data_IF_898917472997
#
_entry.id   IF_898917472997
#
_cell.length_a   1.000
_cell.length_b   1.000
_cell.length_c   1.000
_cell.angle_alpha   90.00
_cell.angle_beta   90.00
_cell.angle_gamma   90.00
#
_symmetry.space_group_name_H-M   'P 1'
#
loop_
_entity.id
_entity.type
_entity.pdbx_description
1 polymer ?
#
# COMPACT_ATOMS: atom_id res chain seq x y z
N UNK A 1 -29.01 8.79 5.49
CA UNK A 1 -28.17 7.98 4.41
C UNK A 1 -27.24 7.06 5.64
N UNK A 2 -27.56 5.91 5.49
CA UNK A 2 -27.65 4.82 6.76
C UNK A 2 -26.26 4.72 6.85
N UNK A 3 -26.21 4.40 8.33
CA UNK A 3 -25.00 4.73 9.55
C UNK A 3 -23.30 3.90 8.95
N UNK A 4 -23.75 2.84 8.74
CA UNK A 4 -22.78 2.38 7.91
C UNK A 4 -21.54 2.82 6.94
N UNK A 5 -22.51 4.12 5.97
CA UNK A 5 -22.23 4.90 5.10
C UNK A 5 -21.25 6.28 5.86
N UNK A 6 -21.97 6.58 6.83
CA UNK A 6 -21.10 7.66 8.05
C UNK A 6 -20.08 6.80 8.59
N UNK A 7 -20.27 6.01 9.02
CA UNK A 7 -18.63 4.79 9.61
C UNK A 7 -17.75 5.05 8.46
N UNK A 8 -18.21 4.69 7.62
CA UNK A 8 -16.89 4.43 6.20
C UNK A 8 -16.82 5.75 6.03
N UNK A 9 -17.54 7.33 5.64
CA UNK A 9 -16.83 8.23 5.72
C UNK A 9 -15.91 8.52 6.47
N UNK A 10 -16.40 8.37 8.30
CA UNK A 10 -15.35 8.56 9.09
C UNK A 10 -14.13 7.96 9.04
N UNK A 11 -13.84 6.90 8.74
CA UNK A 11 -12.74 6.30 8.32
C UNK A 11 -11.93 6.96 7.07
N UNK A 12 -12.73 6.91 6.41
CA UNK A 12 -11.87 7.19 5.01
C UNK A 12 -11.23 8.95 5.35
N UNK A 13 -12.16 9.77 6.67
CA UNK A 13 -11.53 10.95 6.65
C UNK A 13 -10.88 10.98 7.49
N UNK A 14 -9.99 9.86 8.84
CA UNK A 14 -9.31 10.09 9.93
C UNK A 14 -8.08 8.86 10.02
N UNK A 15 -8.84 7.98 9.30
CA UNK A 15 -7.84 6.95 9.14
C UNK A 15 -6.59 7.19 8.26
N UNK A 16 -5.34 7.68 8.55
CA UNK A 16 -4.06 7.72 7.81
C UNK A 16 -3.16 7.12 8.36
N UNK A 17 -2.11 6.27 7.61
CA UNK A 17 -0.50 5.98 7.75
C UNK A 17 0.13 6.94 8.97
N UNK A 18 0.86 6.64 10.16
CA UNK A 18 1.58 7.34 10.57
C UNK A 18 2.37 8.34 10.13
N UNK A 19 2.22 9.48 10.11
CA UNK A 19 4.13 10.21 9.78
C UNK A 19 4.83 9.28 10.40
N UNK A 20 5.92 9.69 9.27
CA UNK A 20 7.26 9.07 9.37
C UNK A 20 7.81 9.33 10.28
N UNK A 21 8.16 10.63 11.13
CA UNK A 21 8.43 11.21 12.05
C UNK A 21 8.08 10.41 13.42
N UNK A 22 6.74 10.10 13.44
CA UNK A 22 6.06 9.79 14.53
C UNK A 22 5.98 7.86 14.53
N UNK A 23 6.57 7.56 13.23
CA UNK A 23 7.07 6.02 13.60
C UNK A 23 8.36 5.56 14.60
N UNK A 24 8.35 4.87 15.37
CA UNK A 24 9.22 4.50 16.77
C UNK A 24 10.33 4.52 15.99
N UNK A 25 11.32 5.17 16.94
CA UNK A 25 12.69 5.12 16.12
C UNK A 25 13.47 4.02 17.32
N UNK A 26 13.31 2.61 17.41
CA UNK A 26 13.42 1.79 17.89
C UNK A 26 13.23 0.47 17.11
N UNK A 27 14.29 -0.54 17.18
CA UNK A 27 14.21 -1.41 16.65
C UNK A 27 12.43 -2.49 17.30
N UNK A 28 11.82 -2.80 16.95
CA UNK A 28 11.21 -3.50 16.83
C UNK A 28 10.91 -5.11 16.61
N UNK A 29 10.43 -6.18 17.74
CA UNK A 29 10.52 -7.75 16.94
C UNK A 29 8.87 -8.12 16.66
N UNK A 30 9.61 -8.64 15.48
CA UNK A 30 7.81 -9.72 14.66
C UNK A 30 6.67 -9.31 15.49
N UNK A 31 6.52 -9.23 16.79
CA UNK A 31 5.10 -9.81 17.38
C UNK A 31 4.48 -8.15 17.45
N UNK A 32 5.82 -6.96 17.69
CA UNK A 32 5.50 -5.67 18.06
C UNK A 32 5.42 -5.56 16.24
N UNK A 33 6.26 -5.65 15.65
CA UNK A 33 5.52 -4.42 14.27
C UNK A 33 4.35 -5.28 13.65
N UNK A 34 4.22 -6.57 14.01
CA UNK A 34 2.70 -6.94 13.44
C UNK A 34 1.91 -6.44 14.54
N UNK A 35 1.92 -6.18 15.43
CA UNK A 35 0.91 -4.96 16.35
C UNK A 35 0.66 -4.08 16.13
N UNK A 36 1.81 -3.41 15.69
CA UNK A 36 2.23 -1.68 15.19
C UNK A 36 0.96 -1.30 13.90
N UNK A 37 1.19 -2.32 12.53
CA UNK A 37 1.12 -2.38 11.39
C UNK A 37 -0.45 -2.10 11.74
N UNK A 38 -0.97 -2.86 12.59
CA UNK A 38 -2.62 -2.63 12.92
C UNK A 38 -3.02 -0.75 12.88
N UNK A 39 -2.23 -0.05 12.51
CA UNK A 39 -2.60 1.08 12.97
C UNK A 39 -2.51 1.93 11.92
N UNK A 40 -1.93 0.90 10.50
CA UNK A 40 -1.39 2.03 9.47
C UNK A 40 -2.31 2.05 8.08
N UNK A 41 -3.39 1.09 8.27
CA UNK A 41 -4.15 1.33 6.97
C UNK A 41 -5.39 0.79 7.47
N UNK A 42 -6.46 1.62 7.33
CA UNK A 42 -8.13 1.03 7.08
C UNK A 42 -8.24 -0.41 7.15
N UNK A 43 -8.76 -1.48 7.89
CA UNK A 43 -8.77 -2.58 7.36
C UNK A 43 -7.93 -3.82 7.53
N UNK A 44 -6.40 -3.04 8.01
CA UNK A 44 -5.71 -4.33 8.82
C UNK A 44 -5.87 -4.18 10.64
N UNK A 45 -6.50 -3.30 11.26
CA UNK A 45 -7.69 -3.65 12.45
C UNK A 45 -8.09 -4.69 12.60
N UNK A 46 -8.84 -5.59 11.76
CA UNK A 46 -9.41 -6.59 11.79
C UNK A 46 -8.33 -8.11 12.34
N UNK A 47 -8.71 -8.75 13.16
CA UNK A 47 -7.72 -10.26 13.38
C UNK A 47 -8.87 -11.32 12.13
N UNK A 48 -8.79 -10.72 10.78
CA UNK A 48 -9.45 -11.49 9.73
C UNK A 48 -8.29 -12.12 9.05
N UNK A 49 -8.72 -13.22 7.67
CA UNK A 49 -7.68 -13.47 6.77
C UNK A 49 -6.20 -12.72 6.15
N UNK A 50 -6.40 -11.02 6.10
CA UNK A 50 -5.84 -9.91 5.49
C UNK A 50 -4.59 -9.64 6.93
N UNK A 51 -5.02 -9.98 8.01
CA UNK A 51 -4.18 -9.53 8.63
C UNK A 51 -2.65 -10.42 9.00
N UNK A 52 -1.38 -9.32 8.78
CA UNK A 52 0.06 -9.81 8.40
C UNK A 52 0.43 -10.49 9.56
N UNK A 53 0.79 -11.47 9.02
CA UNK A 53 1.48 -12.60 9.98
C UNK A 53 3.19 -13.15 9.54
N UNK A 54 4.18 -13.50 10.59
CA UNK A 54 5.17 -13.73 10.60
C UNK A 54 5.62 -14.30 9.60
N UNK A 55 4.83 -15.04 8.84
CA UNK A 55 5.04 -16.03 7.97
C UNK A 55 4.58 -15.27 6.36
N UNK A 56 4.04 -14.12 6.17
CA UNK A 56 4.47 -13.40 5.00
C UNK A 56 5.57 -12.37 4.97
N UNK A 57 5.86 -11.98 6.53
CA UNK A 57 6.91 -10.85 6.49
C UNK A 57 8.19 -11.38 6.02
N UNK A 58 8.20 -13.01 6.66
CA UNK A 58 9.39 -13.52 6.16
C UNK A 58 9.01 -14.04 4.52
N UNK A 59 8.10 -13.57 3.98
CA UNK A 59 8.03 -14.06 2.56
C UNK A 59 8.40 -12.99 1.48
N UNK A 60 8.00 -11.68 2.08
CA UNK A 60 8.44 -10.67 1.88
C UNK A 60 9.84 -10.26 1.75
N UNK A 61 10.80 -10.99 2.49
CA UNK A 61 12.43 -10.76 2.96
C UNK A 61 13.02 -12.07 1.51
N UNK A 62 12.36 -12.59 1.74
CA UNK A 62 13.01 -13.95 0.84
C UNK A 62 12.88 -13.41 -0.46
N UNK A 63 11.28 -12.76 -1.25
CA UNK A 63 11.27 -12.33 -2.70
C UNK A 63 11.93 -10.96 -2.55
N UNK A 64 12.92 -10.69 -1.46
CA UNK A 64 13.42 -8.76 -1.92
C UNK A 64 12.45 -7.79 -1.68
N UNK A 65 11.29 -8.06 -1.06
CA UNK A 65 10.17 -7.24 -1.65
C UNK A 65 10.30 -6.17 -0.16
N UNK A 66 11.32 -6.65 1.07
CA UNK A 66 11.06 -6.23 2.10
C UNK A 66 12.68 -5.99 2.51
N UNK A 67 13.58 -5.29 2.95
CA UNK A 67 14.58 -5.79 3.27
C UNK A 67 15.28 -6.61 4.34
N UNK A 68 16.48 -7.28 4.53
CA UNK A 68 16.48 -8.03 5.67
C UNK A 68 16.79 -7.86 6.75
N UNK A 69 15.88 -8.09 7.88
CA UNK A 69 16.05 -7.74 9.01
C UNK A 69 17.40 -7.81 9.48
N UNK A 70 17.77 -6.75 10.76
CA UNK A 70 19.09 -7.01 11.27
C UNK A 70 18.94 -7.76 12.72
N UNK A 71 19.10 -8.97 12.53
CA UNK A 71 19.15 -9.98 14.08
C UNK A 71 17.86 -9.80 14.33
N UNK A 72 17.01 -10.24 13.80
CA UNK A 72 15.67 -10.44 13.82
C UNK A 72 14.61 -9.01 14.74
N UNK A 73 15.55 -7.90 13.91
CA UNK A 73 14.50 -6.78 14.19
C UNK A 73 14.38 -5.87 13.75
N UNK A 74 13.38 -5.48 13.17
CA UNK A 74 13.12 -4.31 12.10
C UNK A 74 12.77 -3.08 12.66
N UNK A 75 13.12 -2.11 11.44
CA UNK A 75 13.39 -0.44 11.84
C UNK A 75 12.25 0.31 11.31
N UNK A 76 12.32 1.33 11.13
CA UNK A 76 11.44 2.33 10.67
C UNK A 76 11.34 2.21 8.78
N UNK A 77 11.88 1.76 8.50
CA UNK A 77 12.29 1.34 6.76
C UNK A 77 11.11 0.12 7.03
N UNK A 78 11.25 -0.94 7.25
CA UNK A 78 11.09 -2.22 7.34
C UNK A 78 9.35 -1.41 7.62
N UNK A 79 9.23 -0.85 8.39
CA UNK A 79 7.61 -0.11 8.54
C UNK A 79 7.01 0.32 7.67
N UNK A 80 7.83 1.34 6.89
CA UNK A 80 7.61 1.94 5.40
C UNK A 80 7.02 1.10 4.51
N UNK A 81 8.03 0.13 4.32
CA UNK A 81 7.88 -1.17 3.04
C UNK A 81 6.54 -1.55 3.79
N UNK A 82 6.17 -2.08 4.70
CA UNK A 82 5.27 -3.17 4.77
C UNK A 82 3.85 -2.13 4.77
N UNK A 83 4.25 -1.04 5.27
CA UNK A 83 2.61 -0.09 5.25
C UNK A 83 2.63 -0.04 3.43
N UNK A 84 3.18 0.07 2.35
CA UNK A 84 2.90 0.25 0.95
C UNK A 84 2.60 -1.56 0.83
N UNK A 85 3.23 -2.43 1.14
CA UNK A 85 3.08 -3.72 0.83
C UNK A 85 1.53 -4.21 1.21
N UNK A 86 1.49 -3.82 2.34
CA UNK A 86 0.01 -4.41 2.81
C UNK A 86 -1.39 -3.73 1.89
N UNK A 87 -1.10 -2.47 1.30
CA UNK A 87 -2.28 -1.77 0.57
C UNK A 87 -2.06 -2.39 -0.86
N UNK A 88 -0.72 -2.60 -1.49
CA UNK A 88 -0.60 -2.49 -2.77
C UNK A 88 -0.97 -4.21 -3.23
N UNK A 89 -0.93 -5.28 -1.91
CA UNK A 89 -1.27 -6.49 -2.13
C UNK A 89 -2.58 -6.87 -2.34
N UNK A 90 -3.46 -5.31 -2.17
CA UNK A 90 -4.62 -5.87 -2.19
C UNK A 90 -5.65 -5.38 -3.55
N UNK A 91 -4.64 -4.89 -4.42
CA UNK A 91 -5.11 -4.70 -6.17
C UNK A 91 -4.18 -5.91 -6.67
N UNK A 92 -3.01 -5.88 -6.62
CA UNK A 92 -2.16 -6.37 -7.42
C UNK A 92 -1.42 -7.43 -6.79
N UNK A 93 -0.22 -8.29 -7.65
CA UNK A 93 0.23 -9.33 -6.86
C UNK A 93 1.86 -9.19 -6.07
N UNK A 94 2.56 -9.77 -5.66
CA UNK A 94 3.66 -9.60 -4.84
C UNK A 94 4.36 -8.67 -5.61
N UNK A 95 4.26 -10.09 -6.69
CA UNK A 95 5.72 -9.73 -7.78
C UNK A 95 5.74 -8.37 -8.25
N UNK A 96 4.44 -8.11 -8.88
CA UNK A 96 4.03 -6.36 -9.15
C UNK A 96 4.69 -5.03 -8.78
N UNK A 97 3.71 -5.72 -6.89
CA UNK A 97 4.22 -4.69 -6.24
C UNK A 97 6.02 -4.85 -6.12
N UNK A 98 6.62 -5.93 -5.81
CA UNK A 98 7.96 -5.68 -6.02
C UNK A 98 8.46 -4.56 -7.25
N UNK A 99 8.13 -4.71 -8.40
CA UNK A 99 8.28 -3.75 -9.77
C UNK A 99 7.66 -2.37 -9.48
N UNK A 100 7.15 -1.78 -8.49
CA UNK A 100 6.48 -0.86 -8.76
C UNK A 100 7.75 -0.28 -7.23
N UNK A 101 7.69 -0.46 -6.10
CA UNK A 101 8.81 -0.34 -5.47
C UNK A 101 10.24 -0.45 -5.31
N UNK A 102 10.64 -1.66 -6.70
CA UNK A 102 12.01 -0.97 -6.89
C UNK A 102 12.15 0.16 -7.72
N UNK A 103 11.52 -0.06 -8.88
CA UNK A 103 11.62 1.40 -9.34
C UNK A 103 10.89 2.86 -8.72
N UNK A 104 10.28 3.04 -7.53
CA UNK A 104 10.15 4.26 -6.89
C UNK A 104 11.53 4.63 -6.39
N UNK A 105 11.91 3.44 -5.47
CA UNK A 105 13.49 3.56 -4.90
C UNK A 105 15.08 3.65 -5.50
N UNK A 106 14.77 3.59 -7.36
CA UNK A 106 15.74 4.28 -8.15
C UNK A 106 15.91 5.48 -7.90
N UNK A 107 14.85 6.09 -7.45
CA UNK A 107 14.96 7.60 -7.62
C UNK A 107 14.81 8.41 -6.26
N UNK A 108 14.38 7.33 -5.13
CA UNK A 108 14.45 7.98 -4.05
C UNK A 108 14.87 7.40 -3.09
N UNK A 109 15.20 7.76 -1.88
CA UNK A 109 14.69 6.88 -0.38
C UNK A 109 13.60 6.53 0.04
N UNK A 110 13.59 5.59 1.11
CA UNK A 110 12.51 5.09 2.01
C UNK A 110 11.54 5.86 2.38
N UNK A 111 12.06 6.79 3.30
CA UNK A 111 11.29 8.21 3.57
C UNK A 111 10.56 8.69 3.22
N UNK A 112 11.50 9.41 1.72
CA UNK A 112 10.40 10.21 0.68
C UNK A 112 9.36 9.15 -0.05
N UNK A 113 9.80 8.54 -0.33
CA UNK A 113 8.87 7.22 -0.77
C UNK A 113 7.62 7.03 -0.02
N UNK A 114 7.60 6.97 1.46
CA UNK A 114 6.91 6.78 2.31
C UNK A 114 5.69 7.72 2.29
N UNK A 115 6.54 9.35 2.73
CA UNK A 115 5.44 10.55 2.35
C UNK A 115 4.82 10.67 1.58
N UNK A 116 5.16 10.24 0.14
CA UNK A 116 4.69 10.50 -0.98
C UNK A 116 3.45 9.54 -0.59
N UNK A 117 3.71 8.46 -0.58
CA UNK A 117 2.87 7.41 -0.43
C UNK A 117 1.93 7.90 0.52
N UNK A 118 1.76 8.31 1.92
CA UNK A 118 0.91 8.59 2.34
C UNK A 118 0.23 9.79 2.03
N UNK A 119 0.96 10.60 1.08
CA UNK A 119 0.04 12.30 0.68
C UNK A 119 -1.01 11.22 -0.01
N UNK A 120 -0.57 10.15 -1.08
CA UNK A 120 -1.41 10.36 -2.15
C UNK A 120 -2.52 9.19 -1.45
N UNK A 121 -2.68 8.35 -0.07
CA UNK A 121 -3.28 7.78 0.40
C UNK A 121 -4.41 8.97 0.82
N UNK A 122 -3.68 9.57 1.62
CA UNK A 122 -4.79 11.12 2.28
C UNK A 122 -5.86 11.44 1.19
N UNK A 123 -5.40 11.96 0.17
CA UNK A 123 -5.76 12.22 -1.42
C UNK A 123 -6.63 11.78 -1.75
N UNK A 124 -6.47 10.32 -2.04
CA UNK A 124 -7.29 9.13 -2.58
C UNK A 124 -8.47 9.02 -1.53
N UNK A 125 -8.45 8.87 -0.22
CA UNK A 125 -9.30 8.87 0.76
C UNK A 125 -9.91 10.02 1.15
N UNK A 126 -9.44 10.58 1.10
CA UNK A 126 -10.81 12.37 0.96
C UNK A 126 -11.65 12.49 0.10
N UNK A 127 -10.79 12.72 -1.16
CA UNK A 127 -11.81 12.10 -2.49
C UNK A 127 -12.70 10.82 -2.70
N UNK A 128 -12.65 10.10 -2.10
CA UNK A 128 -13.52 8.92 -2.01
C UNK A 128 -14.60 9.25 -0.84
N UNK A 129 -13.95 10.00 0.61
CA UNK A 129 -15.35 10.57 1.44
C UNK A 129 -15.89 11.39 1.16
N UNK A 130 -15.71 12.22 0.21
CA UNK A 130 -16.32 13.33 -0.40
C UNK A 130 -17.13 12.93 -1.13
N UNK A 131 -17.09 12.22 -2.44
CA UNK A 131 -17.71 11.33 -3.56
C UNK A 131 -19.27 10.35 -2.86
N UNK A 132 -18.74 9.52 -1.52
CA UNK A 132 -19.65 8.36 -0.26
C UNK A 132 -20.45 9.89 0.11
N UNK A 133 -20.32 11.03 0.26
CA UNK A 133 -21.02 11.57 0.99
C UNK A 133 -22.40 12.15 0.57
N UNK A 134 -22.40 12.69 -1.13
CA UNK A 134 -22.88 12.29 -2.12
C UNK A 134 -24.01 10.92 -2.06
N UNK A 135 -23.99 10.39 -1.68
CA UNK A 135 -25.03 8.88 -1.61
C UNK A 135 -26.16 8.98 -0.58
N UNK A 136 -27.37 9.74 -1.24
CA UNK A 136 -28.33 9.73 0.26
C UNK A 136 -29.13 9.06 0.18
N UNK A 137 -29.86 7.76 -0.65
CA UNK A 137 -30.65 6.78 -0.76
C UNK A 137 -29.88 5.62 -1.55
N UNK A 138 -30.94 4.74 -1.43
CA UNK A 138 -30.23 3.16 -2.24
C UNK A 138 -29.99 3.62 -3.72
N UNK A 139 -31.02 4.54 -4.41
CA UNK A 139 -30.26 4.84 -5.87
C UNK A 139 -29.27 5.49 -6.17
N UNK A 140 -29.09 6.37 -5.52
CA UNK A 140 -27.53 6.74 -5.57
C UNK A 140 -26.44 5.91 -5.20
N UNK A 141 -27.10 5.12 -3.82
CA UNK A 141 -25.70 3.87 -3.50
C UNK A 141 -25.24 3.18 -4.19
N UNK A 142 -26.75 2.52 -5.56
CA UNK A 142 -26.65 1.76 -6.53
C UNK A 142 -25.74 2.41 -7.45
N UNK A 143 -26.22 3.39 -8.33
CA UNK A 143 -25.15 3.78 -9.38
C UNK A 143 -23.53 4.04 -8.64
N UNK A 144 -23.76 4.61 -7.72
CA UNK A 144 -22.25 5.32 -7.39
C UNK A 144 -21.45 3.56 -6.53
N UNK A 145 -21.77 2.44 -6.47
CA UNK A 145 -21.46 1.45 -6.14
C UNK A 145 -20.50 0.79 -7.92
N UNK A 146 -21.80 0.89 -8.93
CA UNK A 146 -21.71 -0.21 -9.98
C UNK A 146 -20.24 1.53 -10.48
N UNK A 147 -20.49 2.33 -10.63
CA UNK A 147 -19.31 3.61 -11.13
C UNK A 147 -17.75 3.61 -10.48
N UNK A 148 -18.04 3.13 -9.08
CA UNK A 148 -16.77 2.56 -8.26
C UNK A 148 -15.97 0.85 -9.22
N UNK A 149 -17.03 0.16 -8.98
CA UNK A 149 -16.72 -0.89 -9.86
C UNK A 149 -15.89 -1.12 -10.85
N UNK A 150 -16.65 0.06 -11.81
CA UNK A 150 -16.13 -0.16 -13.55
C UNK A 150 -15.06 0.87 -13.25
N UNK A 151 -14.87 1.95 -12.30
CA UNK A 151 -13.23 2.72 -12.24
C UNK A 151 -12.16 1.95 -11.66
N UNK A 152 -12.73 0.72 -10.77
CA UNK A 152 -11.70 0.08 -10.10
C UNK A 152 -11.31 -0.85 -11.21
N UNK A 153 -12.05 -1.33 -11.86
CA UNK A 153 -11.67 -1.88 -13.08
C UNK A 153 -10.87 -1.43 -14.41
N UNK A 154 -11.28 -0.46 -14.72
CA UNK A 154 -10.30 0.41 -15.33
C UNK A 154 -8.83 1.00 -14.99
N UNK A 155 -8.99 1.25 -13.67
CA UNK A 155 -7.52 1.19 -12.92
C UNK A 155 -6.77 0.53 -12.71
N UNK A 156 -7.14 -1.31 -12.36
CA UNK A 156 -6.47 -2.18 -12.12
C UNK A 156 -5.67 -2.33 -13.75
N UNK A 157 -6.79 -2.17 -15.08
CA UNK A 157 -6.25 -2.54 -16.16
C UNK A 157 -4.79 -1.50 -16.65
N UNK A 158 -4.88 -0.24 -16.39
CA UNK A 158 -3.66 0.67 -16.35
C UNK A 158 -2.92 0.26 -16.02
N UNK A 159 -3.12 -0.13 -14.29
CA UNK A 159 -1.94 -0.24 -13.46
C UNK A 159 -1.31 -1.49 -13.79
N UNK A 160 -1.48 -2.30 -14.34
CA UNK A 160 -1.41 -3.85 -14.69
C UNK A 160 -0.22 -3.18 -15.78
N UNK A 161 -1.34 -2.56 -16.84
CA UNK A 161 0.03 -2.62 -18.40
C UNK A 161 0.95 -1.21 -18.07
N UNK A 162 1.02 -0.45 -16.92
CA UNK A 162 2.04 0.52 -16.67
C UNK A 162 2.94 -0.77 -15.58
N UNK A 163 2.78 -1.62 -15.02
CA UNK A 163 3.88 -1.66 -13.92
C UNK A 163 4.39 -2.72 -15.22
N UNK A 164 3.76 -3.54 -16.26
CA UNK A 164 4.13 -4.15 -17.43
C UNK A 164 5.20 -3.37 -18.27
N UNK A 165 4.97 -2.25 -18.46
CA UNK A 165 6.15 -1.30 -19.21
C UNK A 165 7.16 -0.98 -18.17
N UNK A 166 7.21 -0.63 -16.70
CA UNK A 166 8.16 -0.74 -16.23
C UNK A 166 9.12 -1.77 -16.11
N UNK A 167 8.72 -2.74 -15.83
CA UNK A 167 9.53 -4.17 -15.79
C UNK A 167 10.14 -4.25 -16.99
N UNK A 168 9.44 -4.67 -18.57
CA UNK A 168 9.89 -3.96 -19.11
C UNK A 168 11.24 -3.30 -19.57
N UNK A 169 10.84 -2.04 -18.87
CA UNK A 169 11.99 -1.14 -19.00
C UNK A 169 13.57 -1.42 -18.45
N UNK A 170 13.03 -1.52 -16.90
CA UNK A 170 14.41 -2.32 -16.72
C UNK A 170 14.89 -3.51 -17.00
N UNK A 171 14.05 -4.45 -17.41
CA UNK A 171 15.17 -5.20 -18.62
C UNK A 171 15.68 -5.16 -19.44
N UNK A 172 15.57 -3.98 -20.34
CA UNK A 172 16.49 -3.52 -21.16
C UNK A 172 17.79 -2.94 -20.91
N UNK A 173 17.30 -2.15 -19.76
CA UNK A 173 18.54 -1.23 -18.91
C UNK A 173 19.25 -2.13 -18.92
N UNK A 174 19.49 -3.15 -17.67
CA UNK A 174 20.18 -4.41 -17.88
C UNK A 174 20.95 -5.04 -19.11
N UNK A 175 20.63 -5.09 -19.55
CA UNK A 175 20.60 -5.75 -21.28
C UNK A 175 21.70 -5.11 -22.13
N UNK A 176 21.72 -3.70 -21.64
CA UNK A 176 22.77 -2.48 -22.52
C UNK A 176 23.59 -2.71 -21.62
N UNK A 177 23.95 -2.83 -20.30
CA UNK A 177 25.12 -2.45 -19.08
C UNK A 177 25.84 -3.74 -19.53
N UNK A 178 25.36 -4.99 -19.95
CA UNK A 178 26.33 -6.25 -20.22
C UNK A 178 26.67 -6.57 -21.15
N UNK A 179 26.05 -5.49 -22.26
CA UNK A 179 26.74 -5.29 -24.07
C UNK A 179 27.65 -4.68 -23.93
N UNK A 180 28.25 -3.65 -22.99
CA UNK A 180 29.54 -2.44 -23.08
C UNK A 180 30.93 -3.39 -22.32
N UNK A 181 30.63 -4.75 -21.90
CA UNK A 181 31.95 -5.42 -20.82
C UNK A 181 32.27 -6.65 -21.89
#
# INVERSE_FOLDING_TARGET
MPERIKELIYRLEHSRPENWDKIPDIDLYMDQIIGYMKRQHIGLEFDGDESLTPAMINNYMKSDLLPRAHGKKYDREHIGYLTAICLLKQVMSVKEAGVLLESEMDHMDVEHFYEEYCRTVDAEYSSMADKVRECKDRETATRMALELAVTVYASMLACKELIAYIDEAAGKADGADKSEK
#
